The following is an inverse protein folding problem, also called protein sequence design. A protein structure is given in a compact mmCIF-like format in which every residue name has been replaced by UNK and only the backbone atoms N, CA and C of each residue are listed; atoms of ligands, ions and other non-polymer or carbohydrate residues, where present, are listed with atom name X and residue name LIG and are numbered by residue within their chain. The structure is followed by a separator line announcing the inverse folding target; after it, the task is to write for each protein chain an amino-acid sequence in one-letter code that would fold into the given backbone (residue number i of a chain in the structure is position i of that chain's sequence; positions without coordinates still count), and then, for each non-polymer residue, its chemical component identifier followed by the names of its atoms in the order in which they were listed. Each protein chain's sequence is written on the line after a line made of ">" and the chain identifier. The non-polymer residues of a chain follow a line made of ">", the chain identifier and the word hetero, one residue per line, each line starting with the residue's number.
data_IF_218001401477
#
_entry.id   IF_218001401477
#
_cell.length_a   1.000
_cell.length_b   1.000
_cell.length_c   1.000
_cell.angle_alpha   90.00
_cell.angle_beta   90.00
_cell.angle_gamma   90.00
#
_symmetry.space_group_name_H-M   'P 1'
#
loop_
_entity.id
_entity.type
_entity.pdbx_description
1 polymer ?
#
# COMPACT_ATOMS: atom_id res chain seq x y z
N UNK A 1 4.15 -24.10 -31.92
CA UNK A 1 5.23 -23.60 -32.14
C UNK A 1 5.30 -23.48 -30.56
N UNK A 2 6.84 -24.05 -30.25
CA UNK A 2 7.38 -24.19 -28.37
C UNK A 2 8.00 -23.09 -28.30
N UNK A 3 7.44 -21.96 -27.79
CA UNK A 3 8.24 -20.53 -27.49
C UNK A 3 8.98 -21.06 -26.20
N UNK A 4 10.21 -21.62 -26.43
CA UNK A 4 10.98 -21.23 -24.73
C UNK A 4 11.51 -19.69 -24.91
N UNK A 5 10.20 -19.33 -23.82
CA UNK A 5 11.26 -18.19 -23.44
C UNK A 5 11.08 -18.29 -21.71
N UNK A 6 11.76 -17.27 -21.01
CA UNK A 6 11.89 -17.30 -19.80
C UNK A 6 11.14 -16.97 -18.56
N UNK A 7 9.93 -16.45 -19.43
CA UNK A 7 8.38 -16.19 -18.34
C UNK A 7 8.54 -17.38 -17.52
N UNK A 8 8.04 -17.74 -17.04
CA UNK A 8 7.89 -19.51 -16.24
C UNK A 8 6.24 -18.88 -15.58
N UNK A 9 5.61 -17.51 -14.99
CA UNK A 9 4.72 -17.20 -14.67
C UNK A 9 3.61 -17.32 -16.14
N UNK A 10 2.18 -17.52 -15.58
CA UNK A 10 1.42 -17.80 -16.40
C UNK A 10 0.73 -17.14 -16.98
N UNK A 11 0.20 -16.06 -15.29
CA UNK A 11 -0.64 -14.56 -15.44
C UNK A 11 0.18 -13.19 -16.36
N UNK A 12 1.67 -13.45 -16.19
CA UNK A 12 2.08 -12.52 -17.50
C UNK A 12 2.73 -13.49 -18.44
N UNK A 13 3.07 -14.54 -19.37
CA UNK A 13 2.65 -15.58 -20.06
C UNK A 13 1.69 -15.10 -20.73
N UNK A 14 0.39 -15.52 -20.57
CA UNK A 14 -1.23 -15.38 -21.38
C UNK A 14 -1.08 -13.89 -22.22
N UNK A 15 -0.08 -12.98 -22.14
CA UNK A 15 -0.24 -11.38 -22.46
C UNK A 15 0.57 -11.69 -23.28
N UNK A 16 1.72 -12.69 -23.78
CA UNK A 16 2.56 -12.80 -25.19
C UNK A 16 1.53 -13.63 -26.17
N UNK A 17 0.90 -14.27 -25.85
CA UNK A 17 -0.21 -15.26 -26.17
C UNK A 17 -1.29 -14.15 -27.00
N UNK A 18 -1.81 -13.46 -26.00
CA UNK A 18 -2.91 -12.37 -26.46
C UNK A 18 -2.41 -11.74 -27.35
N UNK A 19 -1.15 -10.75 -27.57
CA UNK A 19 -0.77 -10.33 -28.44
C UNK A 19 -0.22 -10.65 -29.44
N UNK A 20 0.54 -12.50 -29.78
CA UNK A 20 0.79 -12.65 -30.72
C UNK A 20 0.14 -14.08 -31.63
N UNK A 21 -1.41 -14.19 -31.47
CA UNK A 21 -2.57 -14.36 -31.54
C UNK A 21 -2.73 -13.77 -32.85
N UNK A 22 -3.17 -14.72 -33.84
CA UNK A 22 -4.20 -14.18 -35.31
C UNK A 22 -5.05 -13.69 -35.31
N UNK A 23 -6.22 -14.20 -33.79
CA UNK A 23 -7.24 -13.39 -33.55
C UNK A 23 -7.73 -12.28 -33.18
N UNK A 24 -8.81 -11.98 -33.70
CA UNK A 24 -8.83 -10.22 -33.71
C UNK A 24 -9.61 -10.00 -31.86
N UNK A 25 -10.00 -11.12 -31.62
CA UNK A 25 -10.74 -11.25 -30.24
C UNK A 25 -10.19 -11.98 -29.46
N UNK A 26 -9.46 -11.76 -28.53
CA UNK A 26 -9.14 -12.84 -27.50
C UNK A 26 -9.53 -12.57 -25.98
N UNK A 27 -9.81 -13.77 -25.38
CA UNK A 27 -10.72 -14.08 -24.22
C UNK A 27 -9.65 -14.55 -23.46
N UNK A 28 -9.35 -14.15 -22.17
CA UNK A 28 -7.95 -14.71 -21.04
C UNK A 28 -9.15 -15.27 -19.85
N UNK A 29 -9.19 -16.21 -19.91
CA UNK A 29 -10.38 -17.59 -18.58
C UNK A 29 -8.87 -16.94 -17.21
N UNK A 30 -8.96 -15.98 -16.59
CA UNK A 30 -8.19 -15.92 -15.09
C UNK A 30 -8.66 -15.01 -14.19
N UNK A 31 -9.62 -15.57 -13.36
CA UNK A 31 -10.30 -14.50 -12.52
C UNK A 31 -9.04 -14.15 -11.68
N UNK A 32 -7.71 -14.16 -11.68
CA UNK A 32 -6.95 -13.12 -11.00
C UNK A 32 -6.88 -12.22 -11.58
N UNK A 33 -6.69 -11.11 -10.45
CA UNK A 33 -6.60 -9.39 -10.37
C UNK A 33 -5.50 -9.34 -11.06
N UNK A 34 -4.15 -9.86 -11.36
CA UNK A 34 -3.07 -10.05 -11.65
C UNK A 34 -2.66 -9.65 -13.09
N UNK A 35 -3.48 -10.70 -13.56
CA UNK A 35 -3.53 -10.53 -15.22
C UNK A 35 -3.79 -9.37 -15.85
N UNK A 36 -5.03 -8.98 -15.35
CA UNK A 36 -5.84 -7.95 -15.91
C UNK A 36 -5.42 -6.37 -15.49
N UNK A 37 -4.30 -6.22 -14.38
CA UNK A 37 -3.10 -5.41 -14.35
C UNK A 37 -2.31 -5.41 -14.82
N UNK A 38 -1.33 -6.56 -15.25
CA UNK A 38 -0.11 -6.73 -16.06
C UNK A 38 -0.41 -6.38 -17.32
N UNK A 39 -1.67 -6.44 -18.38
CA UNK A 39 -1.99 -6.62 -19.38
C UNK A 39 -2.59 -5.16 -19.50
N UNK A 40 -3.08 -4.23 -18.75
CA UNK A 40 -3.63 -3.25 -18.77
C UNK A 40 -2.72 -2.01 -20.31
N UNK A 41 -1.24 -1.77 -19.19
CA UNK A 41 -0.66 -1.14 -20.10
C UNK A 41 -0.55 -1.62 -22.00
N UNK A 42 -0.43 -2.63 -22.13
CA UNK A 42 -0.51 -3.81 -23.25
C UNK A 42 -1.61 -3.18 -24.43
N UNK A 43 -2.48 -2.74 -23.50
CA UNK A 43 -3.92 -2.55 -24.25
C UNK A 43 -3.77 -1.20 -25.87
N UNK A 44 -2.71 -0.92 -25.17
CA UNK A 44 -3.12 1.09 -25.61
C UNK A 44 -1.95 1.04 -26.83
N UNK A 45 -1.68 -0.53 -27.29
CA UNK A 45 -0.46 -0.92 -28.51
C UNK A 45 -1.54 -2.10 -29.28
N UNK A 46 -2.27 -2.76 -28.92
CA UNK A 46 -3.16 -3.21 -29.49
C UNK A 46 -4.29 -3.14 -30.23
N UNK A 47 -4.08 -3.92 -31.99
CA UNK A 47 -6.15 -3.24 -32.35
C UNK A 47 -6.61 -4.20 -32.13
N UNK A 48 -6.76 -5.07 -30.99
CA UNK A 48 -7.38 -6.40 -30.62
C UNK A 48 -8.47 -6.14 -29.76
N UNK A 49 -9.62 -6.75 -29.83
CA UNK A 49 -10.76 -6.61 -28.76
C UNK A 49 -10.33 -7.65 -27.41
N UNK A 50 -9.95 -7.05 -26.23
CA UNK A 50 -8.95 -7.97 -25.20
C UNK A 50 -9.80 -8.21 -24.14
N UNK A 51 -10.73 -9.11 -23.36
CA UNK A 51 -11.43 -9.64 -22.44
C UNK A 51 -10.53 -10.48 -21.23
N UNK A 52 -10.96 -9.68 -20.17
CA UNK A 52 -10.46 -10.80 -19.21
C UNK A 52 -11.64 -11.17 -18.07
N UNK A 53 -11.35 -12.22 -17.67
CA UNK A 53 -12.36 -12.79 -16.46
C UNK A 53 -12.19 -12.30 -15.58
N UNK A 54 -13.29 -11.42 -14.52
CA UNK A 54 -13.54 -10.75 -13.06
C UNK A 54 -13.84 -12.07 -12.19
N UNK A 55 -14.64 -12.53 -12.64
CA UNK A 55 -14.99 -13.60 -11.63
C UNK A 55 -15.41 -15.25 -12.48
N UNK A 56 -15.11 -16.35 -11.69
CA UNK A 56 -15.53 -17.36 -12.09
C UNK A 56 -16.60 -18.36 -10.97
N UNK A 57 -17.84 -17.70 -11.67
CA UNK A 57 -18.54 -18.33 -11.04
C UNK A 57 -19.45 -19.22 -11.94
N UNK A 58 -20.40 -20.32 -11.51
CA UNK A 58 -20.93 -21.32 -11.85
C UNK A 58 -22.12 -21.06 -12.75
N UNK A 59 -22.13 -19.99 -12.40
CA UNK A 59 -23.63 -18.98 -12.82
C UNK A 59 -23.86 -17.98 -13.53
N UNK A 60 -22.48 -17.54 -13.75
CA UNK A 60 -22.27 -15.90 -14.50
C UNK A 60 -20.68 -16.48 -14.45
N UNK A 61 -20.07 -15.79 -15.40
CA UNK A 61 -18.85 -15.61 -15.50
C UNK A 61 -18.68 -13.96 -15.93
N UNK A 62 -18.27 -13.19 -15.50
CA UNK A 62 -18.34 -11.52 -15.44
C UNK A 62 -16.91 -11.62 -16.25
N UNK A 63 -16.67 -10.98 -17.34
CA UNK A 63 -15.73 -10.01 -18.06
C UNK A 63 -15.59 -8.73 -18.37
N UNK A 64 -14.33 -8.19 -17.85
CA UNK A 64 -13.68 -6.89 -18.29
C UNK A 64 -13.46 -6.49 -20.01
N UNK A 65 -14.15 -5.53 -20.82
CA UNK A 65 -13.59 -4.85 -21.93
C UNK A 65 -12.43 -4.00 -21.42
N UNK A 66 -10.70 -4.67 -21.20
CA UNK A 66 -10.06 -4.29 -21.40
C UNK A 66 -9.63 -3.09 -22.05
N UNK A 67 -10.70 -2.54 -22.96
CA UNK A 67 -9.94 -1.91 -23.95
C UNK A 67 -10.75 -0.57 -23.65
N UNK A 68 -12.34 -0.75 -23.42
CA UNK A 68 -13.19 0.09 -22.95
C UNK A 68 -12.84 0.47 -21.47
N UNK A 69 -12.16 -0.52 -20.42
CA UNK A 69 -11.31 -0.03 -19.79
C UNK A 69 -10.50 0.51 -19.48
N UNK A 70 -9.46 0.67 -20.37
CA UNK A 70 -8.42 1.81 -20.78
C UNK A 70 -8.77 3.05 -21.66
N UNK A 71 -10.33 2.96 -22.18
CA UNK A 71 -10.76 4.43 -22.40
C UNK A 71 -11.38 5.16 -21.23
N UNK A 72 -12.08 4.41 -20.95
CA UNK A 72 -13.09 4.92 -19.38
C UNK A 72 -11.57 5.64 -18.31
N UNK A 73 -10.34 5.26 -18.33
CA UNK A 73 -9.66 5.43 -17.15
C UNK A 73 -8.99 7.17 -17.96
N UNK A 74 -8.46 6.98 -19.72
CA UNK A 74 -8.16 8.11 -20.09
C UNK A 74 -9.10 8.99 -20.28
N UNK A 75 -10.26 9.01 -20.27
CA UNK A 75 -11.37 9.77 -19.90
C UNK A 75 -12.09 10.32 -18.85
N UNK A 76 -11.73 10.17 -17.44
CA UNK A 76 -11.83 10.17 -16.00
C UNK A 76 -10.80 11.61 -15.98
N UNK A 77 -11.86 12.58 -15.49
CA UNK A 77 -11.64 13.88 -15.28
C UNK A 77 -10.29 13.90 -13.87
N UNK A 78 -10.79 13.46 -13.57
CA UNK A 78 -9.19 12.98 -12.06
C UNK A 78 -7.73 12.45 -12.30
N UNK A 79 -7.88 12.09 -13.63
CA UNK A 79 -6.67 11.72 -14.71
C UNK A 79 -5.96 12.37 -15.85
N UNK A 80 -7.39 13.49 -15.72
CA UNK A 80 -6.64 14.68 -16.82
C UNK A 80 -5.50 15.10 -16.93
N UNK A 81 -4.57 15.17 -17.98
CA UNK A 81 -2.96 16.01 -18.04
C UNK A 81 -2.09 14.40 -17.59
N UNK A 82 -1.95 13.20 -16.69
CA UNK A 82 -1.60 12.07 -16.69
C UNK A 82 -1.18 11.48 -17.70
N UNK A 83 0.26 11.53 -18.23
CA UNK A 83 0.72 10.59 -19.39
C UNK A 83 0.60 9.01 -18.76
N UNK A 84 -0.11 8.28 -19.91
CA UNK A 84 0.19 7.07 -19.83
C UNK A 84 -0.69 6.44 -18.38
N UNK A 85 -1.58 6.73 -18.35
CA UNK A 85 -2.54 6.02 -17.18
C UNK A 85 -2.74 5.07 -16.82
N UNK A 86 -2.35 4.21 -17.72
CA UNK A 86 -2.76 2.87 -17.43
C UNK A 86 -1.58 2.35 -16.57
N UNK A 87 -0.25 2.82 -16.87
CA UNK A 87 0.69 2.29 -16.75
C UNK A 87 0.97 2.79 -14.82
N UNK A 88 0.49 4.01 -14.87
CA UNK A 88 0.23 4.38 -13.55
C UNK A 88 -0.66 3.95 -12.45
N UNK A 89 -2.00 3.18 -13.00
CA UNK A 89 -2.79 2.25 -12.66
C UNK A 89 -2.13 1.05 -12.46
N UNK A 90 -1.24 0.50 -13.00
CA UNK A 90 -0.86 -0.55 -13.11
C UNK A 90 0.22 -0.56 -11.73
N UNK A 91 0.99 0.51 -11.74
CA UNK A 91 2.07 0.72 -10.66
C UNK A 91 1.50 1.14 -9.49
N UNK A 92 0.58 1.91 -9.43
CA UNK A 92 -0.20 1.86 -8.29
C UNK A 92 -0.78 0.39 -7.58
N UNK A 93 -1.49 -0.10 -8.41
CA UNK A 93 -1.32 -1.66 -7.89
C UNK A 93 -0.13 -2.55 -7.30
N UNK A 94 0.98 -2.25 -7.93
CA UNK A 94 2.12 -2.66 -7.61
C UNK A 94 2.55 -2.28 -6.18
N UNK A 95 2.57 -0.85 -6.11
CA UNK A 95 2.84 -0.15 -5.06
C UNK A 95 2.06 -0.65 -3.42
N UNK A 96 0.80 -0.94 -4.02
CA UNK A 96 -0.21 -1.18 -2.83
C UNK A 96 0.16 -2.03 -2.17
N UNK A 97 0.94 -3.60 -2.94
CA UNK A 97 1.01 -5.13 -2.78
C UNK A 97 0.94 -5.77 -3.85
N UNK A 98 1.45 -6.69 -4.18
CA UNK A 98 1.03 -7.64 -5.12
C UNK A 98 2.51 -9.11 -4.58
N UNK A 99 2.44 -10.09 -4.83
CA UNK A 99 2.52 -11.44 -5.04
C UNK A 99 4.29 -11.11 -4.91
N UNK A 100 5.06 -10.26 -5.60
CA UNK A 100 6.17 -9.73 -6.00
C UNK A 100 6.68 -8.85 -5.03
N UNK A 101 5.67 -8.04 -4.02
CA UNK A 101 6.01 -6.84 -3.45
C UNK A 101 5.09 -6.58 -2.06
N UNK A 102 5.66 -6.60 -0.81
CA UNK A 102 4.71 -6.66 0.37
C UNK A 102 3.92 -5.23 0.21
N UNK A 103 2.58 -5.55 1.34
CA UNK A 103 1.34 -4.48 0.97
C UNK A 103 1.93 -3.31 2.74
N UNK A 104 1.12 -2.77 2.66
CA UNK A 104 0.58 -2.03 4.32
C UNK A 104 -0.24 -2.29 5.01
N UNK A 105 0.15 -2.56 5.77
CA UNK A 105 -0.95 -3.06 6.86
C UNK A 105 -2.14 -2.25 7.17
N UNK A 106 -3.33 -2.57 6.87
CA UNK A 106 -4.26 -1.61 7.32
C UNK A 106 -4.97 -1.01 6.28
N UNK A 107 -4.29 -0.75 4.70
CA UNK A 107 -4.51 0.13 3.56
C UNK A 107 -4.80 -1.50 2.39
N UNK A 108 -5.83 -1.24 1.54
CA UNK A 108 -6.36 -1.79 1.15
C UNK A 108 -5.89 -1.25 -0.37
N UNK A 109 -5.71 -2.11 -1.92
CA UNK A 109 -5.82 -1.50 -3.11
C UNK A 109 -6.85 -0.28 -3.14
N UNK A 110 -7.84 -0.08 -3.06
CA UNK A 110 -9.02 0.72 -3.01
C UNK A 110 -8.62 1.83 -2.45
N UNK A 111 -8.08 1.62 -1.21
CA UNK A 111 -7.58 3.35 -0.72
C UNK A 111 -6.53 3.96 -1.18
N UNK A 112 -5.40 3.10 -1.99
CA UNK A 112 -4.40 3.63 -2.79
C UNK A 112 -5.07 4.41 -3.97
N UNK A 113 -5.96 3.53 -4.90
CA UNK A 113 -7.04 4.71 -5.89
C UNK A 113 -7.30 5.79 -5.99
N UNK A 114 -8.21 5.30 -4.64
CA UNK A 114 -9.11 6.83 -3.97
C UNK A 114 -8.39 8.05 -2.94
N UNK A 115 -7.29 7.72 -2.64
CA UNK A 115 -6.15 8.68 -2.31
C UNK A 115 -5.57 9.42 -3.54
N UNK A 116 -5.18 8.08 -4.40
CA UNK A 116 -4.28 8.67 -6.02
C UNK A 116 -5.41 9.97 -6.51
N UNK A 117 -6.78 9.57 -6.86
CA UNK A 117 -7.83 10.34 -7.09
C UNK A 117 -7.72 11.58 -6.67
N UNK A 118 -7.65 11.95 -5.84
CA UNK A 118 -8.46 13.02 -4.58
C UNK A 118 -6.92 13.53 -4.80
N UNK A 119 -5.72 12.49 -4.64
CA UNK A 119 -4.27 13.46 -4.62
C UNK A 119 -3.15 13.97 -6.00
N UNK A 120 -4.02 13.65 -7.16
CA UNK A 120 -3.13 13.27 -7.86
C UNK A 120 -1.97 14.52 -8.43
N UNK A 121 -2.76 15.80 -8.59
CA UNK A 121 -1.91 16.87 -8.65
C UNK A 121 -0.83 16.97 -7.53
N UNK A 122 -0.74 16.65 -6.56
CA UNK A 122 0.08 16.94 -5.71
C UNK A 122 0.99 15.34 -5.46
N UNK A 123 0.62 14.46 -5.85
CA UNK A 123 1.47 13.16 -6.39
C UNK A 123 2.07 13.05 -7.45
N UNK A 124 1.90 13.32 -8.85
CA UNK A 124 2.25 13.76 -9.72
C UNK A 124 3.40 14.85 -9.38
N UNK A 125 3.03 16.02 -9.10
CA UNK A 125 3.82 17.63 -8.83
C UNK A 125 3.36 18.16 -10.20
N UNK A 126 4.30 18.75 -10.60
CA UNK A 126 4.03 20.07 -11.70
C UNK A 126 4.62 18.73 -13.09
N UNK A 127 4.95 17.80 -13.39
CA UNK A 127 5.44 16.93 -13.87
C UNK A 127 4.28 15.51 -14.02
N UNK A 128 3.32 15.49 -14.94
CA UNK A 128 2.56 14.34 -15.51
C UNK A 128 3.01 12.87 -15.07
N UNK A 129 4.07 12.92 -15.79
CA UNK A 129 4.87 11.48 -16.04
C UNK A 129 5.98 10.86 -14.72
N UNK A 130 5.80 11.86 -13.26
CA UNK A 130 6.75 11.80 -12.32
C UNK A 130 6.83 10.40 -11.94
N UNK A 131 5.71 9.45 -11.65
CA UNK A 131 5.43 8.40 -11.26
C UNK A 131 6.37 7.31 -12.08
N UNK A 132 6.26 7.22 -13.72
CA UNK A 132 6.94 6.25 -14.00
C UNK A 132 8.04 6.67 -14.64
N UNK A 133 9.02 7.72 -14.48
CA UNK A 133 10.32 8.18 -14.39
C UNK A 133 11.37 7.64 -13.63
N UNK A 134 11.31 6.34 -13.70
CA UNK A 134 12.15 5.64 -12.90
C UNK A 134 13.89 6.27 -12.60
N UNK A 135 14.43 6.66 -13.64
CA UNK A 135 15.66 6.89 -13.88
C UNK A 135 15.54 8.31 -12.93
N UNK A 136 14.73 9.04 -12.78
CA UNK A 136 15.37 10.03 -11.65
C UNK A 136 14.29 9.80 -10.46
N UNK A 137 15.34 10.80 -9.58
CA UNK A 137 14.86 11.05 -7.98
C UNK A 137 13.26 11.62 -7.74
N UNK A 138 12.36 12.25 -8.87
CA UNK A 138 11.67 12.97 -9.10
C UNK A 138 10.20 11.40 -8.96
N UNK A 139 10.68 10.39 -9.49
CA UNK A 139 9.73 9.37 -8.98
C UNK A 139 9.80 8.81 -7.40
N UNK A 140 10.68 8.60 -6.87
CA UNK A 140 10.90 8.37 -5.51
C UNK A 140 9.77 9.80 -4.74
N UNK A 141 10.61 10.67 -5.34
CA UNK A 141 9.81 11.68 -4.34
C UNK A 141 8.08 11.99 -4.46
N UNK A 142 7.31 11.62 -6.20
CA UNK A 142 6.46 11.28 -6.14
C UNK A 142 5.41 10.00 -5.15
N UNK A 143 6.20 8.67 -5.11
CA UNK A 143 6.42 7.72 -4.42
C UNK A 143 5.67 7.96 -2.67
N UNK A 144 6.43 8.69 -2.23
CA UNK A 144 6.90 9.57 -0.91
C UNK A 144 5.46 10.04 -0.58
N UNK A 145 5.22 11.12 -2.07
CA UNK A 145 3.63 11.71 -1.77
C UNK A 145 2.77 10.70 -1.46
N UNK A 146 2.59 9.99 -2.58
CA UNK A 146 1.65 9.23 -2.68
C UNK A 146 1.43 8.05 -0.69
N UNK A 147 2.88 7.52 -0.26
CA UNK A 147 2.39 7.00 0.84
C UNK A 147 2.11 8.01 1.89
N UNK A 148 2.44 9.35 1.95
CA UNK A 148 2.19 10.76 2.73
C UNK A 148 0.68 10.52 2.84
N UNK A 149 0.51 10.63 1.83
CA UNK A 149 -1.10 10.98 1.37
C UNK A 149 -2.50 10.40 1.36
N UNK A 150 -1.24 8.97 1.44
CA UNK A 150 -2.54 7.35 1.85
C UNK A 150 -2.47 7.78 3.18
N UNK A 151 -1.43 7.69 4.16
CA UNK A 151 -1.31 7.76 5.58
C UNK A 151 -1.92 9.11 6.46
N UNK A 152 -1.66 9.77 5.34
CA UNK A 152 -2.49 11.09 6.12
C UNK A 152 -3.91 11.51 6.09
N UNK A 153 -4.26 10.89 4.97
CA UNK A 153 -6.18 10.81 4.72
C UNK A 153 -6.52 9.63 5.86
N UNK A 154 -6.02 8.70 6.05
CA UNK A 154 -6.43 7.85 7.19
C UNK A 154 -6.41 8.23 8.28
N UNK A 155 -5.20 8.94 9.12
CA UNK A 155 -5.57 9.74 10.45
C UNK A 155 -5.54 11.14 10.32
N UNK A 156 -6.59 11.62 9.65
CA UNK A 156 -6.33 12.99 9.41
C UNK A 156 -6.69 14.29 10.85
N UNK A 157 -7.57 13.22 11.46
CA UNK A 157 -7.73 13.55 12.67
C UNK A 157 -6.43 14.17 13.82
N UNK A 158 -5.76 13.41 13.25
CA UNK A 158 -4.33 13.78 14.16
C UNK A 158 -3.39 15.07 13.41
N UNK A 159 -4.12 15.29 12.44
CA UNK A 159 -3.15 16.23 11.63
C UNK A 159 -3.87 17.87 12.01
N UNK A 160 -4.82 17.76 12.29
CA UNK A 160 -5.95 18.95 12.54
C UNK A 160 -4.68 20.19 13.50
N UNK A 161 -5.08 21.42 12.69
CA UNK A 161 -6.12 21.91 11.81
C UNK A 161 -5.70 21.87 10.76
N UNK A 162 -4.40 20.99 9.93
CA UNK A 162 -4.28 21.08 8.82
C UNK A 162 -5.40 20.33 8.04
N UNK A 163 -6.12 20.47 7.12
CA UNK A 163 -7.02 20.13 5.55
C UNK A 163 -6.42 19.40 4.86
N UNK A 164 -5.25 19.69 4.46
CA UNK A 164 -4.32 18.26 3.51
C UNK A 164 -3.32 17.97 3.54
N UNK A 165 -2.79 16.81 2.88
CA UNK A 165 -0.94 16.67 3.27
C UNK A 165 -0.62 17.57 2.54
N UNK A 166 -0.73 18.15 1.62
CA UNK A 166 -0.17 19.11 0.15
C UNK A 166 0.02 20.89 1.41
N UNK A 167 -0.81 21.19 2.36
CA UNK A 167 -0.74 21.93 2.88
C UNK A 167 0.65 21.78 4.52
N UNK A 168 0.36 20.24 4.75
CA UNK A 168 1.95 19.96 5.49
C UNK A 168 2.52 20.12 5.27
N UNK A 169 2.73 19.28 3.91
CA UNK A 169 4.10 19.98 2.82
C UNK A 169 4.66 20.82 2.47
N UNK A 170 3.81 21.57 2.07
CA UNK A 170 4.43 22.98 1.98
C UNK A 170 4.67 24.24 3.37
N UNK A 171 3.91 23.37 3.92
CA UNK A 171 4.62 24.36 5.81
C UNK A 171 6.34 23.87 5.56
N UNK A 172 6.49 22.81 5.98
CA UNK A 172 7.90 22.06 5.74
C UNK A 172 9.07 22.52 4.88
N UNK A 173 9.43 22.96 5.94
CA UNK A 173 11.63 23.35 4.92
C UNK A 173 12.31 22.70 4.67
N UNK A 174 13.40 22.38 4.05
CA UNK A 174 14.14 21.60 3.92
C UNK A 174 15.26 22.23 2.91
N UNK A 175 17.21 21.86 3.18
CA UNK A 175 17.71 22.35 2.80
C UNK A 175 17.84 22.15 1.02
N UNK A 176 17.27 20.77 0.72
CA UNK A 176 16.80 20.17 -0.89
C UNK A 176 15.43 19.67 -0.80
N UNK A 177 14.81 19.40 -1.55
CA UNK A 177 13.83 18.60 -1.82
C UNK A 177 13.80 17.12 -1.49
N UNK A 178 14.56 16.14 -1.80
CA UNK A 178 14.70 15.61 -0.87
C UNK A 178 14.93 15.25 0.74
N UNK A 179 15.49 16.56 1.36
CA UNK A 179 15.01 16.32 2.68
C UNK A 179 13.64 17.03 2.94
N UNK A 180 13.19 17.51 2.37
CA UNK A 180 11.82 18.08 2.48
C UNK A 180 10.51 17.06 2.12
N UNK A 181 10.99 15.81 1.66
CA UNK A 181 10.12 14.97 1.78
C UNK A 181 10.50 13.78 2.89
N UNK A 182 11.73 13.49 3.25
CA UNK A 182 11.98 12.70 4.79
C UNK A 182 11.66 13.56 5.38
N UNK A 183 11.41 15.08 5.21
CA UNK A 183 10.72 15.70 6.82
C UNK A 183 9.44 15.35 6.99
N UNK A 184 8.53 15.58 5.79
CA UNK A 184 7.04 15.40 5.16
C UNK A 184 7.08 13.76 6.21
N UNK A 185 7.78 12.23 5.48
CA UNK A 185 7.41 11.21 6.15
C UNK A 185 7.57 11.25 7.47
N UNK A 186 8.99 11.82 8.02
CA UNK A 186 9.37 11.75 9.49
C UNK A 186 7.99 11.96 10.70
N UNK A 187 7.51 13.95 9.80
CA UNK A 187 6.53 14.43 10.93
C UNK A 187 5.16 13.79 10.74
N UNK A 188 4.53 12.91 9.70
CA UNK A 188 3.43 12.04 9.61
C UNK A 188 3.88 10.77 10.86
N UNK A 189 4.53 9.99 10.68
CA UNK A 189 5.41 9.51 11.17
C UNK A 189 5.41 9.88 12.86
N UNK A 190 5.88 10.89 13.42
CA UNK A 190 5.98 11.21 14.69
C UNK A 190 4.59 11.70 15.26
N UNK A 191 3.51 11.84 13.87
CA UNK A 191 2.40 12.18 14.59
C UNK A 191 1.55 10.82 14.95
N UNK A 192 1.63 9.58 14.07
CA UNK A 192 1.31 8.45 14.40
C UNK A 192 1.22 7.92 15.17
N UNK A 193 2.57 8.00 16.11
CA UNK A 193 3.10 7.60 17.10
C UNK A 193 2.18 7.63 18.41
N UNK A 194 1.61 8.94 18.20
CA UNK A 194 0.96 9.11 19.19
C UNK A 194 -0.52 8.54 19.49
N UNK A 195 -0.89 7.61 18.55
CA UNK A 195 -2.01 8.05 18.05
C UNK A 195 -2.55 5.58 17.76
N UNK A 196 -1.13 5.46 17.10
CA UNK A 196 -1.43 4.01 17.03
C UNK A 196 -1.23 3.38 18.08
N UNK A 197 -1.82 2.32 17.96
CA UNK A 197 -1.70 0.71 19.04
C UNK A 197 0.04 -0.29 18.83
N UNK A 198 -0.23 0.04 17.46
CA UNK A 198 0.67 -1.22 16.92
C UNK A 198 1.56 -1.09 16.06
N UNK A 199 2.72 -1.19 16.14
CA UNK A 199 4.51 -0.72 15.15
C UNK A 199 4.15 -1.32 13.95
N UNK A 200 2.91 -2.25 13.14
CA UNK A 200 2.13 -2.48 11.86
C UNK A 200 1.59 -1.53 11.54
N UNK A 201 1.16 -0.45 11.83
CA UNK A 201 0.36 0.27 11.35
C UNK A 201 1.23 1.85 11.29
N UNK A 202 2.12 1.77 11.76
CA UNK A 202 3.21 3.22 11.18
C UNK A 202 4.05 3.19 10.01
N UNK A 203 3.71 3.97 9.42
CA UNK A 203 4.06 4.21 7.86
C UNK A 203 5.45 4.16 8.07
N UNK A 204 6.01 3.47 6.94
CA UNK A 204 7.29 2.94 7.23
C UNK A 204 8.28 4.25 7.26
N UNK A 205 9.77 3.93 7.53
CA UNK A 205 10.66 5.09 7.59
C UNK A 205 11.13 5.13 5.78
N UNK A 206 11.48 6.61 5.45
CA UNK A 206 12.27 6.88 4.42
C UNK A 206 13.05 5.71 3.59
N UNK A 207 13.51 5.15 4.46
CA UNK A 207 14.70 4.36 3.55
C UNK A 207 14.05 2.37 3.16
N UNK A 208 12.81 2.30 4.00
CA UNK A 208 11.90 1.28 3.82
C UNK A 208 11.24 1.47 3.17
N UNK A 209 10.42 2.45 2.60
CA UNK A 209 10.18 2.97 1.69
C UNK A 209 10.46 3.33 0.15
N UNK A 210 12.31 3.70 0.50
CA UNK A 210 12.96 3.51 -1.11
C UNK A 210 12.85 1.83 -1.23
N UNK A 211 13.59 0.67 -0.75
CA UNK A 211 13.26 -0.38 -0.93
C UNK A 211 12.00 -1.10 -1.47
N UNK A 212 10.67 -0.44 -0.65
CA UNK A 212 9.81 -0.69 -1.35
C UNK A 212 9.60 0.00 -2.74
N UNK A 213 9.59 0.89 -3.05
CA UNK A 213 9.53 1.80 -4.21
C UNK A 213 10.67 1.14 -5.41
N UNK A 214 11.77 0.91 -5.26
CA UNK A 214 12.59 0.04 -5.90
C UNK A 214 12.59 -1.28 -6.47
N UNK A 215 11.30 -2.36 -5.49
CA UNK A 215 10.88 -3.35 -5.71
C UNK A 215 10.00 -3.26 -6.67
N UNK A 216 9.03 -2.48 -6.32
CA UNK A 216 8.14 -2.07 -6.57
C UNK A 216 8.25 -1.87 -8.69
N UNK A 217 9.32 -0.81 -8.52
CA UNK A 217 9.99 -0.21 -9.96
C UNK A 217 10.45 -1.85 -10.81
N UNK A 218 11.11 -2.74 -10.26
CA UNK A 218 11.61 -3.25 -10.67
C UNK A 218 10.52 -4.40 -11.73
N UNK A 219 9.34 -4.38 -10.82
CA UNK A 219 8.29 -5.23 -10.61
C UNK A 219 7.11 -5.16 -12.09
N UNK A 220 7.12 -3.63 -11.94
CA UNK A 220 6.56 -2.71 -12.96
C UNK A 220 7.29 -3.33 -14.16
N UNK A 221 9.28 -2.90 -14.22
CA UNK A 221 9.55 -3.39 -15.27
C UNK A 221 9.42 -4.51 -16.09
N UNK A 222 9.58 -5.80 -14.96
CA UNK A 222 9.64 -6.95 -15.67
C UNK A 222 7.63 -6.95 -16.09
N UNK A 223 7.10 -6.86 -15.77
CA UNK A 223 5.32 -6.58 -16.22
C UNK A 223 5.21 -5.95 -17.17
N UNK A 224 5.71 -4.69 -17.61
CA UNK A 224 6.30 -4.30 -18.69
C UNK A 224 6.22 -4.78 -20.37
N UNK A 225 7.49 -5.87 -19.72
CA UNK A 225 7.77 -6.90 -20.76
C UNK A 225 6.53 -8.14 -20.93
N UNK A 226 5.92 -8.16 -20.27
CA UNK A 226 4.80 -9.54 -20.29
C UNK A 226 4.65 -10.03 -22.27
N UNK A 227 4.98 -8.96 -23.34
CA UNK A 227 4.38 -9.50 -24.60
C UNK A 227 5.49 -9.88 -25.20
N UNK A 228 6.49 -10.06 -23.95
CA UNK A 228 7.51 -9.97 -25.10
C UNK A 228 8.36 -11.67 -24.86
N UNK A 229 8.71 -12.44 -25.79
CA UNK A 229 9.30 -13.69 -25.91
C UNK A 229 10.51 -13.95 -24.81
N UNK A 230 11.35 -12.80 -24.79
CA UNK A 230 12.48 -12.72 -23.70
C UNK A 230 12.70 -11.68 -22.64
N UNK A 231 13.12 -11.80 -21.73
CA UNK A 231 13.11 -10.58 -20.93
C UNK A 231 14.65 -10.17 -20.67
N UNK A 232 14.49 -8.45 -20.59
CA UNK A 232 15.84 -8.01 -20.28
C UNK A 232 15.34 -7.50 -18.90
N UNK A 233 16.35 -8.24 -17.78
CA UNK A 233 15.96 -7.57 -16.53
C UNK A 233 17.24 -6.93 -16.12
N UNK A 234 16.88 -5.73 -15.27
CA UNK A 234 18.00 -5.46 -14.65
C UNK A 234 18.26 -6.67 -13.46
N UNK A 235 19.61 -6.25 -12.42
CA UNK A 235 20.07 -6.92 -11.47
C UNK A 235 19.14 -6.60 -10.42
N UNK A 236 18.36 -7.74 -9.48
CA UNK A 236 17.73 -7.55 -8.51
C UNK A 236 18.48 -6.94 -7.43
N UNK A 237 19.71 -7.15 -7.26
CA UNK A 237 20.40 -6.16 -6.42
C UNK A 237 20.43 -4.83 -6.01
N UNK A 238 20.07 -4.10 -7.39
CA UNK A 238 20.04 -2.92 -7.72
C UNK A 238 18.44 -2.49 -7.14
N UNK A 239 17.67 -3.55 -7.05
CA UNK A 239 16.24 -2.96 -6.58
C UNK A 239 15.83 -3.61 -5.56
N UNK A 240 16.27 -3.80 -4.55
CA UNK A 240 16.30 -3.84 -2.80
C UNK A 240 16.05 -5.08 -2.56
N UNK A 241 16.57 -5.96 -3.35
CA UNK A 241 16.50 -7.42 -3.26
C UNK A 241 18.19 -7.91 -3.09
N UNK A 242 18.41 -8.96 -2.16
CA UNK A 242 19.58 -9.93 -1.79
C UNK A 242 19.65 -11.57 -2.41
N UNK A 243 20.66 -11.73 -2.74
CA UNK A 243 20.76 -13.15 -3.80
C UNK A 243 21.60 -14.05 -2.63
N UNK A 244 21.58 -14.71 -2.10
CA UNK A 244 21.86 -15.34 -1.00
C UNK A 244 21.84 -16.73 -1.21
N UNK A 245 22.15 -18.36 -1.06
CA UNK A 245 21.92 -19.47 -1.12
C UNK A 245 21.01 -20.09 -2.12
N UNK A 246 20.66 -19.42 -3.47
CA UNK A 246 19.96 -19.22 -4.42
C UNK A 246 18.55 -19.26 -3.44
N UNK A 247 18.46 -18.01 -2.59
CA UNK A 247 17.32 -17.38 -1.94
C UNK A 247 17.48 -16.42 -2.46
N UNK A 248 15.82 -15.70 -2.51
CA UNK A 248 16.13 -14.11 -2.70
C UNK A 248 15.14 -13.20 -1.69
N UNK A 249 16.31 -12.49 -0.83
CA UNK A 249 15.85 -12.18 0.67
C UNK A 249 15.58 -10.61 0.22
N UNK A 250 14.56 -10.00 0.99
CA UNK A 250 14.08 -8.67 1.05
C UNK A 250 15.27 -7.72 1.45
N UNK A 251 15.47 -6.67 0.92
CA UNK A 251 16.09 -5.32 1.61
C UNK A 251 15.17 -4.61 2.34
N UNK A 252 14.90 -4.70 3.56
CA UNK A 252 13.95 -3.91 4.43
C UNK A 252 14.36 -2.41 4.73
N UNK A 253 15.76 -2.36 4.76
CA UNK A 253 16.27 -0.92 5.70
C UNK A 253 17.57 -0.96 5.08
N UNK A 254 18.08 -0.01 5.37
CA UNK A 254 19.55 -0.19 5.32
C UNK A 254 20.30 -0.20 6.75
N UNK A 255 21.13 -0.95 6.48
CA UNK A 255 22.18 -1.73 7.83
C UNK A 255 22.48 -0.37 9.02
N UNK A 256 22.36 0.70 8.34
CA UNK A 256 23.09 1.70 9.11
C UNK A 256 21.83 2.06 10.13
N UNK A 257 20.39 1.92 9.55
CA UNK A 257 18.91 1.64 10.30
C UNK A 257 18.94 0.43 11.56
N UNK A 258 18.95 -0.27 10.65
CA UNK A 258 19.07 -1.46 11.59
C UNK A 258 19.91 -1.36 13.13
N UNK A 259 21.15 -0.65 12.52
CA UNK A 259 21.81 -0.44 14.09
C UNK A 259 21.03 0.24 14.86
N UNK A 260 20.87 1.46 13.67
CA UNK A 260 20.42 2.65 14.99
C UNK A 260 19.11 1.94 15.53
N UNK A 261 17.96 1.42 15.06
CA UNK A 261 16.92 0.64 15.61
C UNK A 261 17.80 -0.58 17.07
N UNK A 262 18.23 -1.52 16.77
CA UNK A 262 19.02 -2.36 17.73
C UNK A 262 19.24 -1.36 19.08
N UNK A 263 20.16 -0.64 18.47
CA UNK A 263 20.69 0.56 19.58
C UNK A 263 19.68 0.93 20.14
N UNK A 264 18.18 1.00 19.97
CA UNK A 264 17.37 1.76 20.40
C UNK A 264 16.70 1.16 21.21
N UNK A 265 16.83 -0.16 21.04
CA UNK A 265 15.43 -1.30 21.71
C UNK A 265 16.81 -1.99 22.67
N UNK A 266 17.91 -1.65 22.43
CA UNK A 266 18.81 -1.87 23.35
C UNK A 266 18.95 -1.23 24.87
N UNK A 267 18.72 0.29 24.37
CA UNK A 267 18.49 1.33 25.01
C UNK A 267 17.01 1.17 25.99
N UNK A 268 16.06 0.71 25.59
CA UNK A 268 14.41 0.99 26.34
C UNK A 268 14.78 -0.69 26.71
N UNK A 269 15.51 -1.99 26.16
CA UNK A 269 15.31 -3.22 27.14
C UNK A 269 16.24 -3.60 28.02
N UNK A 270 17.31 -3.28 27.90
CA UNK A 270 18.71 -3.49 28.47
C UNK A 270 18.87 -2.59 29.73
N UNK A 271 18.62 -3.04 30.99
CA UNK A 271 19.26 -1.67 32.32
C UNK A 271 19.71 -2.73 33.04
N UNK A 272 21.00 -1.76 33.99
CA UNK A 272 22.24 -2.52 34.70
C UNK A 272 20.97 -2.21 36.33
N UNK A 273 21.36 -3.48 36.84
CA UNK A 273 21.48 -3.81 38.03
C UNK A 273 22.31 -3.61 39.21
N UNK A 274 23.29 -2.97 38.86
CA UNK A 274 24.53 -2.21 39.97
C UNK A 274 23.56 -2.41 41.60
N UNK A 275 24.40 -2.42 41.87
CA UNK A 275 24.14 -2.52 43.64
C UNK A 275 24.27 -1.37 44.41
N UNK A 276 25.59 -0.75 43.76
CA UNK A 276 25.86 0.34 44.63
C UNK A 276 25.65 1.70 43.50
N UNK A 277 24.47 1.73 43.01
CA UNK A 277 24.51 2.60 41.52
C UNK A 277 25.30 2.82 40.74
N UNK A 278 24.57 3.26 39.27
CA UNK A 278 25.25 3.64 38.21
C UNK A 278 26.47 4.62 38.33
N UNK A 279 26.95 4.79 38.96
CA UNK A 279 28.25 5.99 39.61
C UNK A 279 29.25 5.44 38.91
N UNK A 280 30.09 4.21 38.75
CA UNK A 280 31.44 3.93 38.41
C UNK A 280 31.19 3.15 37.23
N UNK A 281 32.66 3.26 36.72
CA UNK A 281 33.28 2.42 35.38
C UNK A 281 33.00 1.24 35.37
N UNK A 282 32.45 0.70 36.31
CA UNK A 282 31.85 -0.53 36.47
C UNK A 282 30.32 -1.34 35.63
N UNK A 283 29.53 -0.06 36.11
CA UNK A 283 28.45 -0.03 35.12
C UNK A 283 28.61 -0.94 34.05
N UNK A 284 27.94 -1.64 33.51
CA UNK A 284 27.61 -2.22 31.74
C UNK A 284 26.72 -0.85 31.22
N UNK A 285 25.89 -0.06 31.88
CA UNK A 285 24.98 1.02 30.78
C UNK A 285 26.54 1.89 30.28
N UNK A 286 26.83 2.29 31.76
CA UNK A 286 27.99 3.59 31.25
C UNK A 286 29.30 2.85 30.26
N UNK A 287 29.57 1.65 30.31
CA UNK A 287 30.74 1.01 29.78
C UNK A 287 30.78 0.88 28.68
N UNK A 288 29.74 0.90 27.95
CA UNK A 288 29.54 -0.03 26.58
C UNK A 288 29.08 1.25 25.69
N UNK A 289 28.38 2.38 26.02
CA UNK A 289 28.46 3.39 25.49
C UNK A 289 26.78 3.10 24.73
N UNK A 290 26.65 1.80 24.79
CA UNK A 290 25.64 1.18 23.41
C UNK A 290 24.24 1.47 23.83
N UNK A 291 24.63 2.16 24.36
CA UNK A 291 22.66 2.58 24.39
C UNK A 291 21.88 3.84 24.95
N UNK A 292 22.81 4.82 25.04
CA UNK A 292 22.86 6.17 25.03
C UNK A 292 23.89 6.81 24.76
N UNK A 293 23.61 8.41 23.67
CA UNK A 293 25.28 8.77 23.25
C UNK A 293 25.90 9.06 24.39
N UNK A 294 25.12 9.66 25.54
CA UNK A 294 25.78 10.38 26.55
C UNK A 294 26.26 9.12 27.84
N UNK A 295 26.28 8.12 27.49
CA UNK A 295 26.36 7.03 28.74
C UNK A 295 25.51 7.30 30.31
N UNK A 296 24.47 8.02 29.90
CA UNK A 296 22.98 7.29 30.40
C UNK A 296 22.98 5.82 31.13
N UNK A 297 21.96 5.81 32.02
CA UNK A 297 21.06 3.89 31.74
C UNK A 297 19.87 4.76 31.19
N UNK A 298 19.50 3.01 30.71
CA UNK A 298 17.84 3.50 29.81
C UNK A 298 17.03 3.37 30.89
N UNK A 299 16.05 3.19 30.10
CA UNK A 299 14.54 3.26 31.49
C UNK A 299 14.04 2.34 32.04
N UNK A 300 15.04 0.98 31.65
CA UNK A 300 14.77 -0.32 32.15
C UNK A 300 15.78 -0.42 33.67
N UNK A 301 16.41 0.47 33.87
CA UNK A 301 17.79 0.57 34.78
C UNK A 301 17.04 0.18 36.33
N UNK A 302 17.26 -0.76 36.97
CA UNK A 302 16.78 -1.50 38.19
C UNK A 302 17.65 -1.24 39.53
N UNK A 303 18.58 -0.06 39.21
CA UNK A 303 19.29 0.56 40.23
C UNK A 303 18.56 1.56 41.28
N UNK A 304 18.72 1.03 42.49
CA UNK A 304 18.23 1.64 44.09
C UNK A 304 18.80 3.74 43.36
N UNK A 305 18.27 4.68 43.18
CA UNK A 305 18.79 6.00 43.51
C UNK A 305 19.98 5.76 42.07
N UNK A 306 19.18 5.67 41.01
CA UNK A 306 20.57 5.48 39.80
C UNK A 306 20.51 6.77 39.03
N UNK A 307 21.59 7.83 39.80
CA UNK A 307 22.20 9.04 39.05
C UNK A 307 22.13 9.13 37.74
N UNK A 308 22.15 8.34 36.88
CA UNK A 308 22.38 8.28 35.80
C UNK A 308 21.31 8.16 34.99
N UNK A 309 19.86 8.16 35.62
CA UNK A 309 19.04 8.12 34.22
C UNK A 309 19.00 9.38 33.86
N UNK A 310 18.15 9.95 32.90
CA UNK A 310 17.77 11.05 32.05
C UNK A 310 17.09 11.65 32.71
N UNK A 311 16.98 13.08 32.91
CA UNK A 311 16.38 13.69 33.25
C UNK A 311 15.10 13.65 33.26
N UNK A 312 13.76 13.45 33.59
CA UNK A 312 12.47 13.56 33.27
C UNK A 312 11.73 15.18 32.76
N UNK A 313 13.14 15.93 32.88
CA UNK A 313 12.40 17.47 32.34
C UNK A 313 12.80 17.84 31.31
N UNK A 314 12.97 17.04 30.64
CA UNK A 314 13.93 16.97 28.88
C UNK A 314 13.14 16.92 27.67
N UNK A 315 12.09 15.69 28.42
CA UNK A 315 11.30 15.16 27.31
C UNK A 315 9.53 16.04 26.93
N UNK A 316 9.58 16.99 27.89
CA UNK A 316 8.07 17.82 27.85
C UNK A 316 8.03 18.37 26.65
N UNK A 317 7.16 18.09 25.40
CA UNK A 317 6.88 18.79 24.30
C UNK A 317 5.55 19.55 24.87
N UNK A 318 5.75 20.62 25.44
CA UNK A 318 4.64 21.72 25.94
C UNK A 318 3.87 21.45 24.71
N UNK A 319 2.53 21.12 24.79
CA UNK A 319 1.39 21.30 23.77
C UNK A 319 0.43 22.14 24.68
N UNK A 320 -0.22 22.73 24.86
CA UNK A 320 -0.97 23.08 26.03
C UNK A 320 -2.32 23.24 25.47
N UNK A 321 -2.95 21.91 24.98
CA UNK A 321 -4.37 21.46 24.75
C UNK A 321 -5.48 21.84 25.24
N UNK A 322 -5.63 23.45 25.64
CA UNK A 322 -6.37 24.32 26.81
C UNK A 322 -7.42 24.92 25.34
N UNK A 323 -7.19 25.01 23.83
CA UNK A 323 -7.96 25.82 22.95
C UNK A 323 -8.89 25.30 21.94
N UNK A 324 -9.19 24.04 21.77
CA UNK A 324 -9.50 23.56 20.72
C UNK A 324 -11.21 23.40 21.38
N UNK A 325 -12.03 24.62 20.91
CA UNK A 325 -13.50 23.74 20.88
C UNK A 325 -13.70 22.71 19.94
N UNK A 326 -14.80 21.82 20.94
CA UNK A 326 -15.23 20.97 19.90
C UNK A 326 -16.14 20.88 19.51
N UNK A 327 -16.66 21.63 19.32
CA UNK A 327 -18.19 21.91 19.07
C UNK A 327 -18.33 22.33 17.64
N UNK A 328 -17.24 22.03 16.55
CA UNK A 328 -17.92 22.00 15.09
C UNK A 328 -17.29 20.41 14.51
N UNK A 329 -17.31 19.22 14.56
CA UNK A 329 -17.20 18.10 14.07
C UNK A 329 -18.45 17.14 14.18
N UNK A 330 -19.03 17.81 13.05
CA UNK A 330 -20.40 17.00 12.72
C UNK A 330 -20.06 16.51 11.24
N UNK A 331 -20.41 14.89 11.51
CA UNK A 331 -21.01 14.23 10.19
C UNK A 331 -19.59 13.98 9.06
N UNK A 332 -18.25 12.67 9.78
CA UNK A 332 -18.05 11.67 8.97
C UNK A 332 -18.66 10.62 9.35
N UNK A 333 -19.58 9.90 9.04
CA UNK A 333 -19.31 8.54 9.06
C UNK A 333 -18.70 7.73 8.18
N UNK A 334 -17.62 7.00 9.33
CA UNK A 334 -17.32 6.09 8.60
C UNK A 334 -17.51 4.70 8.91
N UNK A 335 -17.76 3.98 7.69
CA UNK A 335 -18.52 3.15 7.74
C UNK A 335 -17.18 2.10 7.83
N UNK A 336 -16.75 1.54 9.20
CA UNK A 336 -15.96 0.48 8.70
C UNK A 336 -16.54 -1.38 8.95
N UNK A 337 -17.04 -1.37 7.55
CA UNK A 337 -17.63 -2.48 7.51
C UNK A 337 -16.06 -3.70 6.86
N UNK A 338 -15.05 -3.75 7.78
CA UNK A 338 -14.29 -4.87 7.60
C UNK A 338 -14.68 -6.28 8.29
N UNK A 339 -15.81 -6.57 7.45
CA UNK A 339 -15.97 -8.47 7.68
C UNK A 339 -15.11 -9.71 7.05
N UNK A 340 -13.83 -9.57 7.79
CA UNK A 340 -12.63 -10.24 7.56
C UNK A 340 -13.41 -12.10 7.83
N UNK A 341 -14.17 -12.40 7.34
CA UNK A 341 -14.63 -13.73 7.86
C UNK A 341 -13.68 -14.72 6.89
N UNK A 342 -12.40 -15.34 7.82
CA UNK A 342 -11.78 -16.07 7.74
C UNK A 342 -12.24 -17.38 8.08
N UNK A 343 -12.74 -18.34 7.14
CA UNK A 343 -13.56 -19.53 7.01
C UNK A 343 -12.79 -20.55 7.22
N UNK A 344 -11.76 -20.63 8.24
CA UNK A 344 -10.75 -22.11 8.81
C UNK A 344 -12.37 -23.23 8.27
N UNK A 345 -12.23 -23.80 7.21
CA UNK A 345 -12.42 -25.24 7.13
C UNK A 345 -11.60 -26.43 8.55
N UNK A 346 -12.62 -26.59 8.95
CA UNK A 346 -13.14 -27.74 10.64
C UNK A 346 -13.90 -28.51 9.48
N UNK A 347 -13.19 -29.75 8.73
CA UNK A 347 -13.71 -31.64 8.47
C UNK A 347 -14.41 -31.75 9.78
N UNK A 348 -15.23 -31.68 10.07
CA UNK A 348 -15.56 -33.57 11.14
C UNK A 348 -16.94 -33.54 10.23
N UNK A 349 -17.36 -34.72 9.87
CA UNK A 349 -18.15 -36.07 10.13
C UNK A 349 -19.77 -36.04 10.14
N UNK A 350 -20.26 -36.72 9.39
CA UNK A 350 -21.14 -38.04 9.64
C UNK A 350 -22.42 -37.57 9.97
N UNK A 351 -23.70 -37.40 9.28
CA UNK A 351 -24.42 -38.54 9.33
C UNK A 351 -25.82 -38.66 8.53
N UNK A 352 -26.33 -39.68 8.07
CA UNK A 352 -27.48 -39.84 7.57
C UNK A 352 -29.25 -39.11 7.82
N UNK A 353 -29.87 -38.74 7.24
CA UNK A 353 -31.18 -39.40 7.02
C UNK A 353 -32.01 -38.60 6.53
N UNK A 354 -32.82 -39.50 5.19
CA UNK A 354 -33.93 -39.44 4.69
C UNK A 354 -34.55 -38.58 5.16
N UNK A 355 -35.77 -37.92 4.67
CA UNK A 355 -37.31 -37.93 4.42
C UNK A 355 -37.68 -36.92 3.26
N UNK A 356 -38.38 -36.96 2.45
CA UNK A 356 -39.65 -36.32 1.84
C UNK A 356 -40.77 -35.87 2.44
N UNK A 357 -41.20 -34.73 0.95
CA UNK A 357 -42.87 -34.35 0.98
C UNK A 357 -43.02 -33.21 1.69
N UNK A 358 -43.54 -32.26 0.28
CA UNK A 358 -44.77 -31.88 0.26
C UNK A 358 -44.93 -30.28 0.72
N UNK A 359 -45.38 -29.83 -0.67
CA UNK A 359 -46.85 -28.77 -0.58
C UNK A 359 -46.78 -27.09 -0.02
N UNK A 360 -46.84 -26.20 -0.53
CA UNK A 360 -48.18 -25.74 -1.26
C UNK A 360 -48.18 -24.13 -1.34
N UNK A 361 -48.51 -23.47 -1.93
CA UNK A 361 -49.41 -22.05 -2.12
C UNK A 361 -48.69 -21.06 -1.27
N UNK A 362 -48.63 -19.66 -1.36
CA UNK A 362 -49.39 -19.15 -2.63
C UNK A 362 -49.14 -17.77 -2.18
N UNK A 363 -49.68 -16.97 -2.88
CA UNK A 363 -49.70 -15.40 -3.93
C UNK A 363 -49.17 -14.25 -2.75
N UNK A 364 -49.71 -12.90 -3.12
CA UNK A 364 -50.21 -11.66 -2.55
C UNK A 364 -48.66 -11.09 -2.33
N UNK A 365 -48.49 -9.97 -3.67
CA UNK A 365 -48.37 -8.46 -3.66
C UNK A 365 -47.84 -7.84 -2.40
N UNK A 366 -47.72 -6.03 -2.61
CA UNK A 366 -46.90 -5.24 -2.47
C UNK A 366 -45.24 -5.09 -2.21
N UNK A 367 -44.76 -3.94 -2.55
CA UNK A 367 -45.12 -2.90 -2.73
C UNK A 367 -44.41 -1.98 -3.64
N UNK A 368 -44.92 -0.72 -3.93
CA UNK A 368 -44.68 0.14 -4.52
C UNK A 368 -43.56 1.64 -4.92
N UNK A 369 -43.37 2.06 -5.62
CA UNK A 369 -42.46 3.20 -5.61
C UNK A 369 -41.99 4.21 -4.90
N UNK A 370 -40.82 4.01 -4.00
CA UNK A 370 -40.42 5.68 -3.45
C UNK A 370 -39.15 5.70 -3.62
N UNK A 371 -38.95 6.52 -4.64
CA UNK A 371 -37.74 7.33 -5.14
C UNK A 371 -36.51 7.32 -4.07
N UNK A 372 -35.92 6.58 -4.01
CA UNK A 372 -34.09 6.60 -3.35
C UNK A 372 -33.60 7.75 -4.18
N UNK A 373 -33.03 8.55 -3.17
CA UNK A 373 -31.93 9.56 -3.27
C UNK A 373 -30.57 9.01 -3.11
N UNK A 374 -29.83 9.36 -4.65
CA UNK A 374 -28.46 8.40 -4.49
C UNK A 374 -27.35 8.71 -3.49
N UNK A 375 -27.63 7.89 -3.08
CA UNK A 375 -26.60 7.33 -1.83
C UNK A 375 -25.36 6.51 -2.78
N UNK A 376 -24.11 7.75 -3.10
CA UNK A 376 -23.09 6.51 -3.98
C UNK A 376 -21.95 5.96 -3.39
N UNK A 377 -21.94 4.64 -3.46
CA UNK A 377 -20.54 3.92 -3.13
C UNK A 377 -21.08 2.75 -2.25
N UNK A 378 -21.56 1.44 -2.13
CA UNK A 378 -21.16 0.49 -1.58
C UNK A 378 -20.88 -0.59 -2.48
N UNK A 379 -20.36 -1.59 -2.56
CA UNK A 379 -19.35 -2.18 -3.01
C UNK A 379 -19.54 -3.11 -4.60
N UNK A 380 -18.77 -3.16 -5.67
CA UNK A 380 -19.19 -3.65 -7.11
C UNK A 380 -19.78 -2.99 -7.86
N UNK A 381 -20.95 -1.78 -7.88
CA UNK A 381 -21.77 -1.80 -8.62
C UNK A 381 -21.35 -0.92 -10.07
N UNK A 382 -19.99 -0.80 -9.88
CA UNK A 382 -19.13 0.23 -11.30
C UNK A 382 -18.89 -0.68 -12.58
N UNK A 383 -19.37 -1.67 -12.82
CA UNK A 383 -19.46 -2.06 -14.21
C UNK A 383 -20.93 -2.20 -15.47
N UNK A 384 -21.38 -1.71 -14.63
CA UNK A 384 -23.04 -1.81 -15.53
C UNK A 384 -23.96 -0.60 -16.79
N UNK A 385 -22.91 -0.56 -17.51
CA UNK A 385 -23.53 0.12 -19.22
C UNK A 385 -22.81 -0.49 -20.11
N UNK A 386 -23.85 -0.96 -20.87
CA UNK A 386 -23.32 -1.40 -22.39
C UNK A 386 -22.81 -3.03 -23.08
N UNK A 387 -24.09 -3.42 -22.84
CA UNK A 387 -23.94 -4.57 -23.95
C UNK A 387 -25.35 -5.15 -24.20
N UNK A 388 -26.26 -3.96 -24.52
CA UNK A 388 -27.63 -5.14 -24.85
C UNK A 388 -27.38 -4.78 -26.46
N UNK A 389 -26.60 -6.04 -26.95
CA UNK A 389 -26.73 -6.27 -28.42
C UNK A 389 -25.70 -6.69 -28.98
N UNK A 390 -25.35 -8.24 -28.95
CA UNK A 390 -25.02 -8.74 -29.74
C UNK A 390 -25.79 -10.25 -29.40
#
# INVERSE_FOLDING_TARGET
>A
MIASGDHEEADTRVWLHAVTSTAQTVIIYSPDTDVYFIGLPLVKNSDKSLYVQLKDSPYEKLFISMNEFSVALQNDICFQGIQDIESCIQLLYIYSGCDYVSYFKGFGKKTFFDVFRKHASFITGTETACLLDFDSESALFAFYRLISAVYFSKHSTAFLPLTSVKSLYDSLHGQNIHDKHVSLISQIREKMWEIVLSEQEIMPNSEALKFHWLRSSWVFQFWAQASENFLQLSSLSDFGWKVSNNLLECIWDTEGNFQKVEQTVQWYTKGCSCKTGCTSNRCKCRKSKSGSKDGFCGPRCKCTNCVNLPDKSDTSLDISLSDISLDEISDVEIDDDDDDDDDDDDDDDDDDDDDDDDDDDDDDDDDGDDPVQAHLFSDLDMFYLASDDL
#
